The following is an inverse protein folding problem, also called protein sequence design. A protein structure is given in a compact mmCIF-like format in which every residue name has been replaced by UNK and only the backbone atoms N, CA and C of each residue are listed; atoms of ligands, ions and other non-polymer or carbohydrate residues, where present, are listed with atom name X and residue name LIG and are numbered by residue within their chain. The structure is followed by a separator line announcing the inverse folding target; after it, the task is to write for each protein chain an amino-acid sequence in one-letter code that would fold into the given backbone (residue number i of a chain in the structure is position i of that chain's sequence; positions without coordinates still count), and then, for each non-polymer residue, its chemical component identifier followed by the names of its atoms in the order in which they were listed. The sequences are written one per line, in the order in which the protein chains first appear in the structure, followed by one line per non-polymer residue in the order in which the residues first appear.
data_IF_109079498566
#
_entry.id   IF_109079498566
#
_cell.length_a   1.000
_cell.length_b   1.000
_cell.length_c   1.000
_cell.angle_alpha   90.00
_cell.angle_beta   90.00
_cell.angle_gamma   90.00
#
_symmetry.space_group_name_H-M   'P 1'
#
loop_
_entity.id
_entity.type
_entity.pdbx_description
1 polymer ?
#
# COMPACT_ATOMS: atom_id res chain seq x y z
N UNK A 1 -21.58 13.87 -5.32
CA UNK A 1 -21.26 14.56 -4.45
C UNK A 1 -20.68 15.81 -3.99
N UNK A 2 -21.38 16.64 -3.00
CA UNK A 2 -21.10 18.08 -3.42
C UNK A 2 -19.38 18.17 -2.33
N UNK A 3 -18.68 19.08 -2.50
CA UNK A 3 -17.38 19.25 -1.58
C UNK A 3 -18.28 19.29 -0.05
N UNK A 4 -19.27 20.24 0.08
CA UNK A 4 -19.70 19.87 1.73
C UNK A 4 -20.08 18.45 2.30
N UNK A 5 -20.57 17.62 0.95
CA UNK A 5 -21.05 16.67 1.77
C UNK A 5 -19.99 15.23 2.43
N UNK A 6 -18.63 16.40 1.51
CA UNK A 6 -17.14 15.27 1.70
C UNK A 6 -16.97 15.74 3.01
N UNK A 7 -16.82 16.89 3.33
CA UNK A 7 -16.14 17.29 4.62
C UNK A 7 -17.08 17.17 5.58
N UNK A 8 -17.73 16.99 5.69
CA UNK A 8 -19.54 16.76 6.58
C UNK A 8 -19.72 15.46 7.21
N UNK A 9 -18.57 14.19 6.64
CA UNK A 9 -18.95 13.05 7.04
C UNK A 9 -17.80 12.80 8.42
N UNK A 10 -17.99 12.10 9.24
CA UNK A 10 -17.45 11.36 10.17
C UNK A 10 -15.77 10.84 9.78
N UNK A 11 -15.07 10.85 9.68
CA UNK A 11 -13.25 9.88 9.31
C UNK A 11 -12.92 9.09 10.37
N UNK A 12 -13.34 8.23 11.02
CA UNK A 12 -13.35 7.98 12.36
C UNK A 12 -11.68 6.62 11.92
N UNK A 13 -11.65 6.46 10.69
CA UNK A 13 -10.35 5.31 10.47
C UNK A 13 -8.97 6.13 10.09
N UNK A 14 -8.01 5.86 10.48
CA UNK A 14 -6.90 6.33 10.03
C UNK A 14 -6.13 5.34 9.69
N UNK A 15 -4.82 5.65 8.64
CA UNK A 15 -3.66 5.28 8.07
C UNK A 15 -2.99 5.97 7.59
N UNK A 16 -1.51 5.19 7.96
CA UNK A 16 -0.41 6.17 7.27
C UNK A 16 0.02 4.92 6.23
N UNK A 17 -0.17 6.00 4.85
CA UNK A 17 0.62 4.75 4.04
C UNK A 17 2.30 5.17 3.40
N UNK A 18 2.76 4.38 4.02
CA UNK A 18 4.16 4.80 3.77
C UNK A 18 4.59 4.45 1.59
N UNK A 19 4.99 5.19 0.81
CA UNK A 19 5.41 4.90 -0.38
C UNK A 19 6.81 4.81 -0.99
N UNK A 20 7.13 4.69 -1.20
CA UNK A 20 8.66 4.68 -1.90
C UNK A 20 9.04 4.76 -3.72
N UNK A 21 9.67 5.65 -3.69
CA UNK A 21 9.79 6.47 -5.10
C UNK A 21 10.96 6.65 -5.64
N UNK A 22 11.70 5.47 -5.76
CA UNK A 22 13.05 5.31 -6.75
C UNK A 22 12.99 6.41 -7.87
N UNK A 23 13.45 7.51 -7.49
CA UNK A 23 13.48 8.55 -8.77
C UNK A 23 14.36 9.82 -8.01
N UNK A 24 15.72 9.59 -7.78
CA UNK A 24 16.41 10.76 -6.90
C UNK A 24 16.87 12.10 -7.47
N UNK A 25 16.20 12.09 -8.63
CA UNK A 25 16.76 13.34 -9.80
C UNK A 25 15.41 14.25 -9.81
N UNK A 26 14.01 13.96 -9.03
CA UNK A 26 13.11 15.32 -8.93
C UNK A 26 13.52 16.38 -7.76
N UNK A 27 13.08 17.45 -8.39
CA UNK A 27 12.82 18.49 -7.49
C UNK A 27 11.74 18.81 -7.14
N UNK A 28 11.61 19.99 -5.75
CA UNK A 28 10.96 19.96 -5.18
C UNK A 28 9.11 20.20 -5.69
N UNK A 29 9.40 21.00 -6.79
CA UNK A 29 8.06 21.33 -7.63
C UNK A 29 7.73 19.95 -8.39
N UNK A 30 8.87 19.01 -8.98
CA UNK A 30 7.72 18.04 -9.38
C UNK A 30 7.48 16.71 -7.93
N UNK A 31 7.73 16.79 -7.01
CA UNK A 31 7.42 16.27 -5.95
C UNK A 31 6.12 16.87 -4.88
N UNK A 32 5.84 17.84 -5.55
CA UNK A 32 4.50 18.96 -5.00
C UNK A 32 3.86 18.19 -6.15
N UNK A 33 3.79 18.34 -7.72
CA UNK A 33 2.69 17.93 -8.22
C UNK A 33 2.67 16.31 -8.41
N UNK A 34 3.78 15.86 -8.20
CA UNK A 34 3.41 14.10 -7.77
C UNK A 34 2.24 14.05 -6.52
N UNK A 35 2.15 14.54 -5.54
CA UNK A 35 1.12 14.81 -4.54
C UNK A 35 0.35 15.13 -4.78
N UNK A 36 -0.27 16.18 -5.64
CA UNK A 36 -1.58 16.65 -5.82
C UNK A 36 -2.41 15.39 -6.83
N UNK A 37 -1.48 14.42 -8.02
CA UNK A 37 -1.80 13.69 -8.66
C UNK A 37 -2.79 12.48 -7.46
N UNK A 38 -1.65 11.87 -6.59
CA UNK A 38 -1.89 11.42 -5.54
C UNK A 38 -3.53 11.95 -4.85
N UNK A 39 -3.37 12.88 -4.40
CA UNK A 39 -4.71 13.77 -3.78
C UNK A 39 -5.92 13.79 -4.60
N UNK A 40 -5.51 13.66 -6.22
CA UNK A 40 -6.79 13.59 -6.54
C UNK A 40 -7.42 12.22 -7.61
N UNK A 41 -6.61 10.90 -7.04
CA UNK A 41 -6.74 9.58 -6.81
C UNK A 41 -7.47 9.23 -5.56
N UNK A 42 -7.12 9.83 -4.21
CA UNK A 42 -7.25 9.58 -3.00
C UNK A 42 -9.21 10.33 -2.96
N UNK A 43 -9.38 11.66 -3.83
CA UNK A 43 -10.78 11.50 -3.61
C UNK A 43 -11.41 11.04 -4.51
N UNK A 44 -10.68 10.56 -5.41
CA UNK A 44 -11.90 9.32 -6.30
C UNK A 44 -11.95 8.53 -5.92
N UNK A 45 -11.49 7.96 -4.49
CA UNK A 45 -11.90 6.79 -4.13
C UNK A 45 -12.26 7.41 -2.65
N UNK A 46 -13.09 8.71 -2.47
CA UNK A 46 -13.28 9.03 -1.33
C UNK A 46 -12.89 9.08 -0.07
N UNK A 47 -11.43 9.24 0.10
CA UNK A 47 -10.21 9.19 0.73
C UNK A 47 -10.01 10.72 1.02
N UNK A 48 -10.07 10.98 2.50
CA UNK A 48 -9.56 12.20 2.80
C UNK A 48 -7.71 12.31 3.14
N UNK A 49 -7.19 13.09 2.43
CA UNK A 49 -5.51 13.33 2.80
C UNK A 49 -5.53 14.19 4.05
N UNK A 50 -5.32 13.73 5.19
CA UNK A 50 -5.26 14.63 6.20
C UNK A 50 -3.83 14.98 6.42
N UNK A 51 -2.52 14.73 5.77
CA UNK A 51 -1.03 15.07 5.48
C UNK A 51 -0.89 14.14 5.06
N UNK A 52 0.84 14.65 4.74
CA UNK A 52 1.94 14.02 4.44
C UNK A 52 3.16 14.76 4.35
N UNK A 53 4.32 13.89 4.50
CA UNK A 53 5.80 14.14 4.53
C UNK A 53 6.64 13.04 3.81
N UNK A 54 8.08 14.02 3.83
CA UNK A 54 8.65 12.97 2.78
C UNK A 54 10.31 13.10 3.10
N UNK A 55 11.30 12.47 2.68
CA UNK A 55 12.28 12.04 3.02
C UNK A 55 13.73 11.87 2.31
N UNK A 56 14.32 12.28 1.48
CA UNK A 56 15.47 12.00 0.32
C UNK A 56 16.35 10.43 0.96
N UNK A 57 16.46 9.66 0.21
CA UNK A 57 16.82 8.72 0.12
C UNK A 57 18.12 8.33 -0.72
N UNK A 58 19.05 7.67 -1.05
CA UNK A 58 20.53 7.12 -1.67
C UNK A 58 19.53 7.39 -2.89
N UNK A 59 18.39 6.61 -3.37
CA UNK A 59 17.68 5.78 -4.25
C UNK A 59 17.02 6.77 -4.75
N UNK A 60 15.79 7.81 -4.32
CA UNK A 60 14.65 8.45 -4.24
C UNK A 60 13.98 9.08 -3.18
N UNK A 61 12.87 8.84 -3.12
CA UNK A 61 12.79 9.77 -1.74
C UNK A 61 10.97 8.20 -1.18
N UNK A 62 11.20 8.50 0.03
CA UNK A 62 10.18 8.07 0.62
C UNK A 62 8.91 8.72 1.03
N UNK A 63 7.74 8.69 1.11
CA UNK A 63 6.32 9.34 1.53
C UNK A 63 5.59 8.64 2.73
N UNK A 64 5.45 9.83 3.37
CA UNK A 64 4.15 9.26 4.24
C UNK A 64 3.10 9.69 4.07
N UNK A 65 1.84 9.19 3.93
CA UNK A 65 0.70 9.42 3.64
C UNK A 65 -0.12 9.43 4.94
N UNK A 66 -0.76 10.30 4.96
CA UNK A 66 -1.82 10.11 6.38
C UNK A 66 -2.91 10.26 5.86
N UNK A 67 -4.12 9.23 5.80
CA UNK A 67 -5.58 9.17 5.34
C UNK A 67 -6.19 9.24 6.35
N UNK A 68 -7.39 9.27 5.84
CA UNK A 68 -8.49 8.73 6.55
C UNK A 68 -9.71 8.27 5.58
N UNK A 69 -10.66 7.65 6.25
CA UNK A 69 -11.59 6.64 5.85
C UNK A 69 -12.65 6.57 6.68
N UNK A 70 -13.81 6.29 5.65
CA UNK A 70 -15.40 6.54 6.17
C UNK A 70 -15.70 5.26 7.00
N UNK A 71 -14.88 4.34 6.13
CA UNK A 71 -15.26 2.88 6.83
C UNK A 71 -13.47 1.96 6.87
N UNK A 72 -13.34 0.35 7.68
CA UNK A 72 -12.37 0.08 7.90
C UNK A 72 -11.51 -0.16 6.61
N UNK A 73 -10.75 0.12 6.02
CA UNK A 73 -10.03 -0.87 4.96
C UNK A 73 -9.19 -2.02 5.35
N UNK A 74 -9.52 -3.27 4.09
CA UNK A 74 -8.15 -4.48 4.12
C UNK A 74 -7.54 -4.24 4.33
N UNK A 75 -6.68 -5.16 4.80
CA UNK A 75 -5.09 -4.92 4.28
C UNK A 75 -4.89 -5.14 2.47
N UNK A 76 -5.52 -5.87 1.86
CA UNK A 76 -5.72 -5.91 0.25
C UNK A 76 -5.68 -4.47 -0.25
N UNK A 77 -7.00 -3.77 0.33
CA UNK A 77 -6.91 -2.06 -0.05
C UNK A 77 -6.26 -1.42 0.02
N UNK A 78 -5.38 -1.35 1.65
CA UNK A 78 -4.67 -0.45 1.95
C UNK A 78 -3.10 -1.01 0.87
N UNK A 79 -2.88 -2.52 0.61
CA UNK A 79 -1.97 -2.79 -0.21
C UNK A 79 -1.90 -2.43 -1.82
N UNK A 80 -3.42 -2.22 -1.95
CA UNK A 80 -3.58 -1.62 -3.74
C UNK A 80 -3.45 0.21 -3.83
N UNK A 81 -4.18 0.87 -2.65
CA UNK A 81 -4.22 2.14 -2.16
C UNK A 81 -2.45 1.94 -2.36
N UNK A 82 -1.60 1.56 -1.98
CA UNK A 82 -0.10 1.75 -1.99
C UNK A 82 0.49 1.86 -3.36
N UNK A 83 0.03 0.78 -4.06
CA UNK A 83 0.67 0.60 -5.79
C UNK A 83 -0.12 1.85 -6.39
N UNK A 84 -1.43 2.44 -6.22
CA UNK A 84 -2.11 3.24 -6.77
C UNK A 84 -1.26 4.73 -6.55
N UNK A 85 -1.08 4.95 -5.05
CA UNK A 85 -0.31 6.51 -5.16
C UNK A 85 1.54 5.75 -5.06
N UNK A 86 1.54 4.98 -6.51
CA UNK A 86 3.28 5.13 -7.08
C UNK A 86 4.02 4.64 -5.80
N UNK A 87 3.32 3.22 -5.48
CA UNK A 87 4.51 2.47 -4.81
C UNK A 87 5.79 1.68 -5.34
N UNK A 88 6.75 1.14 -5.81
CA UNK A 88 6.80 0.12 -5.88
C UNK A 88 6.68 -1.11 -6.60
N UNK A 89 6.49 -1.16 -8.01
CA UNK A 89 5.93 -2.64 -8.37
C UNK A 89 5.71 -3.99 -7.72
N UNK A 90 6.86 -4.20 -7.48
CA UNK A 90 7.84 -5.45 -6.85
C UNK A 90 7.56 -5.11 -5.15
N UNK A 91 6.99 -4.27 -4.95
CA UNK A 91 6.91 -3.80 -2.99
C UNK A 91 5.38 -4.26 -3.47
N UNK A 92 4.84 -3.83 -3.89
CA UNK A 92 3.12 -3.59 -4.50
C UNK A 92 3.24 -5.30 -4.15
N UNK A 93 3.73 -6.24 -5.54
CA UNK A 93 3.62 -7.11 -5.35
C UNK A 93 3.41 -8.09 -4.50
N UNK A 94 4.52 -7.91 -3.18
CA UNK A 94 4.66 -8.80 -2.22
C UNK A 94 3.69 -8.23 -1.18
N UNK A 95 2.69 -6.58 -1.00
CA UNK A 95 2.35 -6.33 -0.31
C UNK A 95 1.04 -6.91 -0.50
N UNK A 96 0.25 -7.26 -2.01
CA UNK A 96 -0.78 -7.52 -2.36
C UNK A 96 -0.89 -9.46 -1.80
N UNK A 97 0.60 -10.36 -2.16
CA UNK A 97 0.68 -11.20 -1.72
C UNK A 97 0.08 -11.70 -0.33
N UNK A 98 1.05 -11.11 0.62
CA UNK A 98 0.81 -10.88 2.02
C UNK A 98 -0.45 -9.92 2.13
N UNK A 99 -1.35 -9.57 1.83
CA UNK A 99 -2.38 -9.72 1.89
C UNK A 99 -3.76 -10.72 1.98
N UNK A 100 -3.40 -11.74 0.75
CA UNK A 100 -3.79 -12.73 0.89
C UNK A 100 -3.69 -13.59 1.65
N UNK A 101 -2.43 -13.97 2.05
CA UNK A 101 -1.65 -15.21 2.93
C UNK A 101 -2.29 -14.34 4.34
N UNK A 102 -2.81 -13.46 4.56
CA UNK A 102 -3.12 -13.06 5.98
C UNK A 102 -2.42 -12.11 6.75
N UNK A 103 -1.05 -11.56 6.26
CA UNK A 103 -0.11 -11.87 6.83
C UNK A 103 0.57 -10.32 6.80
N UNK A 104 -0.33 -9.49 5.80
CA UNK A 104 -0.08 -7.96 5.42
C UNK A 104 0.52 -7.41 6.89
N UNK A 105 -0.40 -7.15 8.58
CA UNK A 105 0.47 -6.70 9.11
C UNK A 105 1.50 -7.42 9.89
N UNK A 106 2.00 -9.03 9.30
CA UNK A 106 3.47 -9.34 10.44
C UNK A 106 4.14 -8.52 9.47
N UNK A 107 4.02 -9.08 8.14
CA UNK A 107 5.65 -8.77 7.65
C UNK A 107 5.65 -7.31 6.82
N UNK A 108 4.61 -6.38 6.89
CA UNK A 108 4.68 -5.17 6.20
C UNK A 108 4.96 -4.18 7.78
N UNK A 109 6.74 -4.19 7.03
CA UNK A 109 7.45 -3.02 7.80
C UNK A 109 7.00 -1.20 7.78
N UNK A 110 6.09 -1.02 6.93
CA UNK A 110 5.26 0.52 6.48
C UNK A 110 4.30 0.59 7.97
N UNK A 111 4.01 -0.08 8.47
CA UNK A 111 3.42 0.21 10.01
C UNK A 111 4.29 0.86 10.91
N UNK A 112 4.11 2.02 11.84
CA UNK A 112 5.15 2.94 12.47
C UNK A 112 5.33 2.09 13.85
N UNK A 113 4.31 0.92 14.06
CA UNK A 113 4.78 -0.23 14.94
C UNK A 113 5.53 -1.29 14.34
N UNK A 114 6.91 -1.20 14.74
CA UNK A 114 6.94 -2.55 14.42
C UNK A 114 6.98 -3.64 15.63
N UNK A 115 5.92 -4.89 15.10
CA UNK A 115 5.75 -5.42 16.26
C UNK A 115 6.91 -6.33 16.59
N UNK A 116 7.74 -6.05 17.57
CA UNK A 116 8.62 -6.27 18.81
C UNK A 116 8.54 -7.57 19.29
N UNK A 117 7.40 -8.52 18.97
CA UNK A 117 7.01 -9.43 20.02
C UNK A 117 7.28 -10.84 18.79
N UNK A 118 8.37 -11.30 19.30
CA UNK A 118 8.87 -12.69 18.82
C UNK A 118 7.44 -13.01 18.92
N UNK A 119 7.28 -13.57 17.52
CA UNK A 119 6.34 -14.87 16.89
C UNK A 119 7.06 -16.09 17.32
N UNK A 120 6.04 -17.06 17.60
CA UNK A 120 6.81 -18.28 18.13
C UNK A 120 6.87 -19.22 16.07
N UNK A 121 8.10 -19.70 16.08
CA UNK A 121 8.03 -19.79 14.66
C UNK A 121 7.24 -21.09 13.85
N UNK A 122 6.37 -21.58 14.89
CA UNK A 122 5.22 -22.41 14.19
C UNK A 122 4.19 -21.54 13.28
N UNK A 123 3.90 -20.26 14.34
CA UNK A 123 3.04 -19.22 13.55
C UNK A 123 3.29 -18.50 12.18
N UNK A 124 5.05 -18.37 12.63
CA UNK A 124 5.40 -17.85 11.01
C UNK A 124 5.54 -18.87 10.18
N UNK A 125 6.41 -19.95 10.32
CA UNK A 125 6.11 -20.64 8.95
C UNK A 125 4.38 -21.30 8.10
N UNK A 126 3.66 -20.59 8.95
CA UNK A 126 2.18 -21.03 8.52
C UNK A 126 2.08 -19.61 7.69
N UNK A 127 2.39 -18.41 7.50
CA UNK A 127 2.48 -17.40 7.13
C UNK A 127 3.14 -17.62 6.11
N UNK A 128 4.55 -18.32 6.42
CA UNK A 128 5.39 -18.21 4.89
C UNK A 128 4.83 -19.50 4.14
N UNK A 129 4.08 -20.37 4.46
CA UNK A 129 4.01 -21.63 3.54
C UNK A 129 2.81 -21.41 2.92
N UNK A 130 1.91 -20.40 3.48
CA UNK A 130 0.69 -19.08 2.97
C UNK A 130 1.62 -18.81 1.64
N UNK A 131 2.50 -17.86 1.69
CA UNK A 131 2.80 -17.40 0.90
C UNK A 131 3.36 -17.73 -0.25
N UNK A 132 4.36 -19.22 -0.06
CA UNK A 132 4.46 -19.89 -1.03
C UNK A 132 3.33 -20.13 -1.59
N UNK A 133 2.58 -20.74 -0.96
CA UNK A 133 1.34 -21.44 -1.74
C UNK A 133 0.45 -20.68 -2.64
N UNK A 134 -0.21 -19.11 -2.33
CA UNK A 134 -0.10 -18.22 -3.22
C UNK A 134 0.93 -17.68 -4.41
N UNK A 135 1.66 -17.50 -4.27
CA UNK A 135 2.84 -17.04 -5.17
C UNK A 135 2.61 -18.60 -6.05
N UNK A 136 2.74 -19.58 -5.70
CA UNK A 136 2.91 -21.18 -6.48
C UNK A 136 1.63 -20.59 -7.33
N UNK A 137 0.42 -20.44 -6.98
CA UNK A 137 -1.20 -20.71 -7.54
C UNK A 137 -0.55 -19.19 -8.14
N UNK A 138 -0.46 -18.23 -7.83
CA UNK A 138 -0.34 -17.15 -9.18
C UNK A 138 0.53 -17.13 -10.46
N UNK A 139 1.77 -18.03 -9.89
CA UNK A 139 2.69 -18.36 -11.12
C UNK A 139 1.59 -19.84 -12.40
N UNK A 140 0.88 -20.58 -12.10
CA UNK A 140 0.15 -21.84 -12.07
C UNK A 140 -0.85 -21.03 -13.07
N UNK A 141 -1.66 -19.82 -12.24
CA UNK A 141 -2.50 -19.12 -12.80
C UNK A 141 -1.93 -18.22 -14.03
N UNK A 142 -0.94 -18.06 -14.01
CA UNK A 142 -0.26 -17.02 -15.36
C UNK A 142 -0.22 -17.91 -16.36
N UNK A 143 0.30 -18.92 -16.01
CA UNK A 143 0.94 -19.98 -16.99
C UNK A 143 -0.24 -20.59 -17.90
N UNK A 144 -1.54 -21.13 -17.22
CA UNK A 144 -2.87 -21.28 -17.72
C UNK A 144 -3.24 -20.16 -18.70
N UNK A 145 -3.49 -18.75 -18.14
CA UNK A 145 -3.78 -17.83 -18.89
C UNK A 145 -2.67 -17.54 -20.58
N UNK A 146 -1.74 -17.29 -20.01
CA UNK A 146 -0.34 -17.59 -21.20
C UNK A 146 -0.86 -18.56 -21.80
N UNK A 147 -1.51 -19.80 -22.04
CA UNK A 147 -1.78 -20.87 -22.80
C UNK A 147 -3.04 -20.48 -23.48
N UNK A 148 -4.10 -20.07 -22.35
CA UNK A 148 -5.40 -20.13 -23.08
C UNK A 148 -5.45 -18.67 -24.95
N UNK A 149 -4.34 -17.85 -24.75
CA UNK A 149 -4.52 -16.07 -25.54
C UNK A 149 -3.82 -17.26 -26.90
N UNK A 150 -2.84 -18.53 -26.96
CA UNK A 150 -2.68 -18.80 -27.87
C UNK A 150 -3.48 -20.04 -29.07
#
# INVERSE_FOLDING_TARGET
MTKQDFWARGWPYEYTLKIDLDVPFLTEGDLYLWVETRIAILNRLNLLLDGWNYARTKHGWHFWFKIRAQRSLTDRELALLQLLLGDDHRRATFNLARAEAGSFKVFNVLFSKKLRKKWPMEKLILHVLRLIIAWSLFETVRELHEEVEL
#
